data_IF_680413209188
#
_entry.id   IF_680413209188
#
_cell.length_a   1.000
_cell.length_b   1.000
_cell.length_c   1.000
_cell.angle_alpha   90.00
_cell.angle_beta   90.00
_cell.angle_gamma   90.00
#
_symmetry.space_group_name_H-M   'P 1'
#
loop_
_entity.id
_entity.type
_entity.pdbx_description
1 polymer ?
#
# COMPACT_ATOMS: atom_id res chain seq x y z
N UNK A 1 -17.95 -29.11 62.33
CA UNK A 1 -19.22 -27.80 60.77
C UNK A 1 -20.23 -28.69 60.83
N UNK A 2 -21.08 -27.55 60.71
CA UNK A 2 -22.74 -27.54 60.84
C UNK A 2 -23.07 -28.15 59.09
N UNK A 3 -24.16 -29.23 58.57
CA UNK A 3 -24.45 -28.96 57.22
C UNK A 3 -24.66 -27.99 56.65
N UNK A 4 -24.97 -27.25 57.19
CA UNK A 4 -25.26 -25.86 56.63
C UNK A 4 -23.66 -25.28 56.09
N UNK A 5 -23.17 -25.05 56.99
CA UNK A 5 -21.50 -24.62 56.60
C UNK A 5 -20.95 -25.32 55.26
N UNK A 6 -21.30 -26.44 55.55
CA UNK A 6 -20.19 -27.31 54.51
C UNK A 6 -21.45 -27.34 52.94
N UNK A 7 -22.89 -27.31 53.04
CA UNK A 7 -23.87 -26.65 51.77
C UNK A 7 -22.84 -25.40 51.55
N UNK A 8 -22.60 -24.69 52.52
CA UNK A 8 -22.45 -23.18 51.50
C UNK A 8 -20.65 -23.34 50.91
N UNK A 9 -19.75 -23.98 52.01
CA UNK A 9 -18.38 -24.43 51.72
C UNK A 9 -18.18 -24.92 50.24
N UNK A 10 -18.96 -25.53 49.46
CA UNK A 10 -19.84 -26.26 48.70
C UNK A 10 -20.01 -25.67 47.09
N UNK A 11 -21.17 -24.87 48.14
CA UNK A 11 -21.21 -23.63 46.65
C UNK A 11 -20.26 -22.79 46.39
N UNK A 12 -19.71 -22.42 47.24
CA UNK A 12 -18.50 -21.33 47.62
C UNK A 12 -17.19 -21.84 45.95
N UNK A 13 -16.52 -23.56 46.98
CA UNK A 13 -16.29 -23.66 45.82
C UNK A 13 -16.29 -24.40 44.24
N UNK A 14 -18.21 -24.38 43.69
CA UNK A 14 -18.41 -24.58 42.88
C UNK A 14 -18.56 -23.34 41.98
N UNK A 15 -18.70 -22.21 42.67
CA UNK A 15 -18.40 -20.92 42.04
C UNK A 15 -16.73 -20.21 41.56
N UNK A 16 -16.54 -20.30 42.44
CA UNK A 16 -14.81 -19.97 42.61
C UNK A 16 -14.07 -21.11 41.49
N UNK A 17 -14.58 -22.66 41.23
CA UNK A 17 -13.94 -23.22 39.94
C UNK A 17 -14.77 -22.67 38.75
N UNK A 18 -15.90 -22.24 38.64
CA UNK A 18 -16.69 -21.27 37.50
C UNK A 18 -16.06 -20.43 37.42
N UNK A 19 -15.60 -19.41 38.00
CA UNK A 19 -14.50 -17.82 38.13
C UNK A 19 -13.17 -18.32 37.29
N UNK A 20 -12.58 -19.60 37.44
CA UNK A 20 -11.36 -19.89 37.63
C UNK A 20 -11.35 -20.15 35.67
N UNK A 21 -12.57 -21.27 35.27
CA UNK A 21 -13.32 -21.21 34.09
C UNK A 21 -13.20 -20.32 33.08
N UNK A 22 -13.78 -19.28 33.75
CA UNK A 22 -14.10 -17.67 33.00
C UNK A 22 -12.96 -17.39 32.61
N UNK A 23 -12.36 -17.11 33.57
CA UNK A 23 -10.89 -16.56 33.43
C UNK A 23 -9.65 -17.29 32.58
N UNK A 24 -9.82 -18.20 32.58
CA UNK A 24 -8.78 -18.84 31.46
C UNK A 24 -9.80 -18.83 30.09
N UNK A 25 -10.86 -18.72 29.70
CA UNK A 25 -11.01 -18.59 28.44
C UNK A 25 -11.49 -16.88 27.89
N UNK A 26 -11.43 -16.14 28.97
CA UNK A 26 -11.29 -14.70 28.87
C UNK A 26 -9.51 -14.89 28.15
N UNK A 27 -8.78 -15.13 28.92
CA UNK A 27 -7.33 -15.20 28.70
C UNK A 27 -6.95 -15.65 27.00
N UNK A 28 -7.93 -17.24 26.91
CA UNK A 28 -7.48 -17.73 25.79
C UNK A 28 -7.99 -16.61 24.53
N UNK A 29 -8.94 -16.15 24.80
CA UNK A 29 -9.95 -15.18 24.04
C UNK A 29 -8.96 -14.42 23.72
N UNK A 30 -8.34 -13.23 24.53
CA UNK A 30 -7.68 -11.72 24.74
C UNK A 30 -6.39 -12.39 23.58
N UNK A 31 -5.82 -14.02 23.78
CA UNK A 31 -4.39 -14.06 23.31
C UNK A 31 -4.78 -14.53 21.86
N UNK A 32 -5.76 -15.29 21.28
CA UNK A 32 -6.24 -14.90 19.54
C UNK A 32 -6.74 -13.80 19.04
N UNK A 33 -7.42 -12.80 19.73
CA UNK A 33 -7.76 -11.66 19.22
C UNK A 33 -6.46 -10.98 19.48
N UNK A 34 -5.11 -11.06 20.32
CA UNK A 34 -4.12 -10.50 20.32
C UNK A 34 -3.42 -10.83 18.97
N UNK A 35 -3.10 -11.94 18.51
CA UNK A 35 -2.60 -12.50 17.58
C UNK A 35 -3.29 -12.12 16.47
N UNK A 36 -4.59 -12.08 15.62
CA UNK A 36 -5.41 -12.03 14.73
C UNK A 36 -5.09 -10.22 14.54
N UNK A 37 -4.82 -9.69 15.91
CA UNK A 37 -4.58 -7.94 15.35
C UNK A 37 -3.30 -7.81 14.64
N UNK A 38 -2.38 -8.85 15.20
CA UNK A 38 -1.06 -8.50 15.10
C UNK A 38 -0.64 -9.22 13.95
N UNK A 39 -1.43 -9.99 12.96
CA UNK A 39 -1.78 -10.69 11.39
C UNK A 39 -2.15 -9.41 10.71
N UNK A 40 -3.28 -8.96 10.84
CA UNK A 40 -3.94 -8.12 9.99
C UNK A 40 -3.18 -6.43 10.31
N UNK A 41 -2.14 -6.07 11.41
CA UNK A 41 -1.60 -4.94 11.84
C UNK A 41 0.01 -5.10 10.63
N UNK A 42 0.47 -6.35 10.53
CA UNK A 42 1.56 -6.95 9.73
C UNK A 42 0.72 -7.20 7.78
N UNK A 43 -0.38 -7.48 7.66
CA UNK A 43 -1.04 -7.22 6.46
C UNK A 43 -1.05 -5.96 5.73
N UNK A 44 -1.31 -5.10 7.38
CA UNK A 44 -1.81 -3.51 6.78
C UNK A 44 -0.02 -2.61 6.63
N UNK A 45 0.96 -3.12 7.02
CA UNK A 45 2.37 -2.57 6.60
C UNK A 45 2.86 -3.13 5.34
N UNK A 46 2.39 -4.29 5.09
CA UNK A 46 2.54 -4.97 3.56
C UNK A 46 1.70 -4.37 3.06
N UNK A 47 0.67 -4.16 2.65
CA UNK A 47 0.18 -3.44 1.62
C UNK A 47 0.14 -1.71 1.51
N UNK A 48 0.60 -1.37 2.25
CA UNK A 48 1.65 0.33 2.70
C UNK A 48 2.99 0.34 1.60
N UNK A 49 3.71 -0.29 1.97
CA UNK A 49 4.61 -0.74 1.26
C UNK A 49 4.36 -1.14 -0.05
N UNK A 50 3.31 -1.75 -0.59
CA UNK A 50 3.45 -1.82 -1.90
C UNK A 50 2.51 -0.83 -2.74
N UNK A 51 1.47 0.25 -1.68
CA UNK A 51 1.41 1.15 -2.18
C UNK A 51 2.41 2.08 -2.88
N UNK A 52 3.43 2.57 -1.59
CA UNK A 52 4.32 3.13 -2.04
C UNK A 52 5.25 3.19 -3.00
N UNK A 53 5.53 1.83 -3.27
CA UNK A 53 6.22 1.03 -4.35
C UNK A 53 5.54 1.23 -5.88
N UNK A 54 3.88 0.91 -6.13
CA UNK A 54 3.34 0.93 -6.78
C UNK A 54 3.17 2.95 -7.53
N UNK A 55 3.00 3.71 -6.71
CA UNK A 55 3.06 5.28 -6.34
C UNK A 55 4.43 5.37 -7.21
N UNK A 56 5.81 4.83 -6.65
CA UNK A 56 6.63 5.14 -7.29
C UNK A 56 7.10 4.82 -9.15
N UNK A 57 6.43 3.64 -8.59
CA UNK A 57 6.47 2.93 -10.33
C UNK A 57 5.75 3.70 -11.19
N UNK A 58 4.40 3.91 -10.54
CA UNK A 58 3.47 4.97 -11.61
C UNK A 58 4.07 6.53 -12.05
N UNK A 59 4.99 6.92 -10.85
CA UNK A 59 5.88 8.05 -11.13
C UNK A 59 6.50 8.08 -11.86
N UNK A 60 7.18 6.65 -11.76
CA UNK A 60 8.89 6.33 -13.20
C UNK A 60 7.76 6.39 -14.48
N UNK A 61 6.79 5.55 -14.71
CA UNK A 61 6.39 5.19 -15.73
C UNK A 61 5.50 7.09 -16.17
N UNK A 62 5.08 7.78 -15.57
CA UNK A 62 4.55 9.14 -16.38
C UNK A 62 5.99 9.71 -16.55
N UNK A 63 6.99 9.58 -15.91
CA UNK A 63 8.32 10.52 -15.88
C UNK A 63 8.95 10.13 -17.46
N UNK A 64 8.89 9.11 -17.69
CA UNK A 64 9.44 8.11 -18.82
C UNK A 64 8.50 8.25 -19.72
N UNK A 65 7.09 8.22 -20.06
CA UNK A 65 6.11 8.96 -21.10
C UNK A 65 6.36 10.13 -21.18
N UNK A 66 6.42 11.28 -20.24
CA UNK A 66 6.90 12.91 -20.55
C UNK A 66 7.57 12.64 -21.75
N UNK A 67 9.14 12.01 -21.13
CA UNK A 67 10.15 11.95 -22.02
C UNK A 67 10.14 11.93 -23.17
N UNK A 68 9.42 10.75 -23.61
CA UNK A 68 8.55 10.24 -25.03
C UNK A 68 7.93 10.80 -25.56
N UNK A 69 6.84 11.48 -25.43
CA UNK A 69 6.51 12.89 -25.81
C UNK A 69 7.23 14.13 -25.82
N UNK A 70 7.80 14.87 -25.14
CA UNK A 70 8.81 16.05 -25.69
C UNK A 70 10.09 15.73 -26.58
N UNK A 71 10.46 14.27 -26.27
CA UNK A 71 11.41 13.78 -27.61
C UNK A 71 10.73 13.66 -29.20
N UNK A 72 9.84 13.39 -29.18
CA UNK A 72 8.89 12.93 -30.43
C UNK A 72 8.46 14.26 -30.86
N UNK A 73 7.80 15.33 -30.25
CA UNK A 73 7.62 16.70 -30.64
C UNK A 73 8.93 17.41 -30.96
N UNK A 74 10.36 17.63 -30.51
CA UNK A 74 11.75 18.27 -30.59
C UNK A 74 11.87 17.26 -32.50
N UNK A 75 11.56 16.23 -32.09
CA UNK A 75 12.31 15.38 -34.01
C UNK A 75 11.09 16.42 -34.83
N UNK A 76 10.13 16.20 -34.43
CA UNK A 76 8.98 16.89 -35.07
C UNK A 76 9.29 18.65 -36.11
N UNK A 77 9.37 19.27 -35.04
CA UNK A 77 10.27 20.61 -34.81
C UNK A 77 11.42 21.03 -35.55
N UNK A 78 12.60 19.87 -35.53
CA UNK A 78 13.88 19.81 -36.00
C UNK A 78 13.25 20.03 -37.93
N UNK A 79 12.40 18.81 -37.77
CA UNK A 79 12.14 18.13 -39.11
C UNK A 79 11.72 19.99 -40.20
N UNK A 80 10.85 20.25 -39.02
CA UNK A 80 10.34 21.64 -40.12
C UNK A 80 11.22 22.76 -40.27
N UNK A 81 12.09 22.68 -39.16
CA UNK A 81 12.83 23.44 -39.47
C UNK A 81 13.95 23.40 -40.99
N UNK A 82 14.10 21.89 -40.49
CA UNK A 82 15.15 21.56 -41.54
C UNK A 82 14.31 21.67 -43.53
N UNK A 83 13.15 22.02 -42.98
CA UNK A 83 12.41 21.89 -44.55
C UNK A 83 12.31 22.98 -44.65
N UNK A 84 12.23 24.01 -43.86
CA UNK A 84 12.17 25.47 -44.14
C UNK A 84 13.71 26.26 -44.86
N UNK A 85 14.88 25.75 -44.19
CA UNK A 85 16.16 26.16 -44.36
C UNK A 85 16.48 25.37 -46.26
N UNK A 86 16.26 24.37 -46.52
CA UNK A 86 16.00 24.04 -47.44
C UNK A 86 15.57 24.77 -48.65
N UNK A 87 14.29 25.62 -48.23
CA UNK A 87 13.28 26.28 -49.15
C UNK A 87 13.51 27.27 -49.39
N UNK A 88 14.92 27.99 -48.11
CA UNK A 88 15.32 29.24 -48.19
C UNK A 88 16.43 28.77 -48.98
N UNK A 89 17.44 27.94 -48.98
CA UNK A 89 18.08 27.58 -49.66
C UNK A 89 17.91 27.32 -51.38
N UNK A 90 16.95 27.29 -51.44
CA UNK A 90 15.96 26.66 -53.10
C UNK A 90 15.59 28.78 -53.42
N UNK A 91 15.48 29.21 -52.55
CA UNK A 91 15.04 30.57 -52.95
C UNK A 91 16.42 31.52 -52.78
N UNK A 92 17.97 30.95 -52.09
CA UNK A 92 18.94 31.68 -52.31
C UNK A 92 19.42 31.26 -53.76
N UNK A 93 19.50 30.14 -54.11
CA UNK A 93 19.99 30.15 -55.40
C UNK A 93 19.21 30.07 -56.70
N UNK A 94 18.18 30.58 -56.30
CA UNK A 94 17.06 31.33 -57.86
C UNK A 94 17.64 32.47 -57.86
N UNK A 95 18.12 32.87 -56.85
CA UNK A 95 18.44 34.66 -56.34
C UNK A 95 19.76 34.89 -57.14
N UNK A 96 20.96 33.98 -57.13
CA UNK A 96 22.46 33.82 -57.17
C UNK A 96 22.34 32.90 -58.90
N UNK A 97 21.59 33.25 -59.93
CA UNK A 97 21.59 33.19 -61.46
C UNK A 97 21.02 34.49 -62.02
#
# INVERSE_FOLDING_TARGET
MTAEEEKILHQFEARVRQLINKHKEVLAHNDELNQALNEEKSRAQELEQRIATLEQQYANLKMAKMIEITTAENQAAQKRINKLIREIDKCIALLNV
#
